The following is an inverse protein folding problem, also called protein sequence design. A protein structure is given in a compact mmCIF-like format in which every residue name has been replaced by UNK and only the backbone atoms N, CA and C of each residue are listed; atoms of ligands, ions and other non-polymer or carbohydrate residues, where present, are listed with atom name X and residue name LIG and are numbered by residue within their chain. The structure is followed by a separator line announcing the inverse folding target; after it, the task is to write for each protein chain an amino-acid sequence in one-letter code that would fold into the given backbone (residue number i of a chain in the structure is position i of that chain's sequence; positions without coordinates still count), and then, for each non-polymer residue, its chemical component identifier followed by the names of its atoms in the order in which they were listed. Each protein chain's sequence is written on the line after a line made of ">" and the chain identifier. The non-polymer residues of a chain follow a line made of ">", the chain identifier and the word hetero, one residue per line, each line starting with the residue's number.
data_IF_725976077423
#
_entry.id   IF_725976077423
#
_cell.length_a   1.000
_cell.length_b   1.000
_cell.length_c   1.000
_cell.angle_alpha   90.00
_cell.angle_beta   90.00
_cell.angle_gamma   90.00
#
_symmetry.space_group_name_H-M   'P 1'
#
loop_
_entity.id
_entity.type
_entity.pdbx_description
1 polymer ?
#
# COMPACT_ATOMS: atom_id res chain seq x y z
N UNK A 1 19.89 21.49 7.25
CA UNK A 1 21.25 21.98 6.51
C UNK A 1 21.57 20.74 5.18
N UNK A 2 21.09 19.98 4.91
CA UNK A 2 20.86 19.14 3.88
C UNK A 2 20.16 19.78 2.65
N UNK A 3 18.98 20.48 2.84
CA UNK A 3 18.02 20.78 2.14
C UNK A 3 18.61 22.21 1.31
N UNK A 4 19.00 22.82 2.02
CA UNK A 4 19.68 23.93 2.01
C UNK A 4 20.64 23.74 1.06
N UNK A 5 21.33 22.72 0.30
CA UNK A 5 22.60 22.29 -0.22
C UNK A 5 21.97 21.82 -1.58
N UNK A 6 20.49 21.56 -1.73
CA UNK A 6 19.72 21.47 -2.51
C UNK A 6 19.56 19.62 -2.97
N UNK A 7 19.62 19.35 -1.50
CA UNK A 7 19.44 17.72 -1.57
C UNK A 7 18.77 17.28 -0.76
N UNK A 8 18.04 16.25 -1.46
CA UNK A 8 16.28 16.06 -1.15
C UNK A 8 16.71 14.20 0.04
N UNK A 9 16.05 15.07 1.44
CA UNK A 9 16.18 13.80 2.39
C UNK A 9 14.77 13.88 3.43
N UNK A 10 15.04 12.82 3.64
CA UNK A 10 13.54 12.52 4.56
C UNK A 10 14.42 12.21 5.58
N UNK A 11 13.60 12.29 6.91
CA UNK A 11 14.47 12.08 8.15
C UNK A 11 12.98 11.62 9.30
N UNK A 12 13.42 10.84 9.77
CA UNK A 12 12.09 10.04 10.48
C UNK A 12 13.07 9.50 11.88
N UNK A 13 12.98 9.33 13.07
CA UNK A 13 13.34 9.33 14.24
C UNK A 13 15.18 9.09 13.63
N UNK A 14 15.27 7.72 13.83
CA UNK A 14 17.06 7.42 13.46
C UNK A 14 17.05 7.23 12.19
N UNK A 15 16.04 7.51 11.26
CA UNK A 15 16.10 6.48 10.09
C UNK A 15 16.34 8.00 8.91
N UNK A 16 17.35 7.82 8.24
CA UNK A 16 17.27 8.77 6.71
C UNK A 16 17.39 8.55 5.89
N UNK A 17 16.62 9.03 4.79
CA UNK A 17 16.36 8.71 3.45
C UNK A 17 16.91 9.80 2.46
N UNK A 18 17.38 9.16 1.43
CA UNK A 18 17.98 10.28 0.28
C UNK A 18 17.54 9.58 -0.87
N UNK A 19 16.68 10.43 -1.75
CA UNK A 19 16.61 10.44 -3.21
C UNK A 19 17.10 11.27 -4.06
N UNK A 20 17.93 11.19 -5.21
CA UNK A 20 18.52 11.99 -6.16
C UNK A 20 17.78 11.74 -7.21
N UNK A 21 18.17 12.43 -8.43
CA UNK A 21 18.56 12.18 -9.77
C UNK A 21 19.22 11.54 -10.20
N UNK A 22 20.77 11.63 -9.76
CA UNK A 22 21.70 10.90 -10.20
C UNK A 22 22.52 9.83 -9.10
N UNK A 23 23.22 9.05 -9.55
CA UNK A 23 24.16 8.53 -8.87
C UNK A 23 24.93 8.81 -7.56
N UNK A 24 25.81 10.02 -8.56
CA UNK A 24 26.73 10.90 -8.38
C UNK A 24 26.27 11.40 -7.37
N UNK A 25 25.03 12.26 -7.95
CA UNK A 25 24.37 13.26 -6.87
C UNK A 25 23.93 12.84 -5.01
N UNK A 26 23.50 11.65 -5.28
CA UNK A 26 23.06 10.45 -4.45
C UNK A 26 24.36 10.20 -3.24
N UNK A 27 25.65 9.98 -3.80
CA UNK A 27 26.72 9.83 -3.47
C UNK A 27 27.05 11.00 -2.41
N UNK A 28 27.04 12.19 -3.26
CA UNK A 28 27.68 13.26 -2.97
C UNK A 28 26.65 13.39 -1.78
N UNK A 29 25.43 13.38 -1.64
CA UNK A 29 24.29 13.59 -0.47
C UNK A 29 24.76 12.48 0.93
N UNK A 30 25.04 11.75 0.30
CA UNK A 30 25.22 10.42 0.87
C UNK A 30 26.37 11.18 2.47
N UNK A 31 27.29 11.33 1.62
CA UNK A 31 28.97 11.79 1.98
C UNK A 31 28.65 13.03 3.25
N UNK A 32 27.74 13.72 2.79
CA UNK A 32 27.35 14.93 3.42
C UNK A 32 26.44 14.95 4.32
N UNK A 33 25.95 13.86 4.27
CA UNK A 33 25.06 13.50 5.96
C UNK A 33 26.01 12.80 6.46
N UNK A 34 26.78 12.17 6.15
CA UNK A 34 27.89 10.77 7.00
C UNK A 34 28.59 12.30 7.93
N UNK A 35 29.96 13.53 7.37
CA UNK A 35 29.83 13.83 7.90
C UNK A 35 29.19 15.02 8.60
N UNK A 36 27.89 15.70 7.98
CA UNK A 36 26.75 16.02 9.51
C UNK A 36 26.51 15.81 10.01
N UNK A 37 26.19 14.22 10.44
CA UNK A 37 25.82 13.38 11.37
C UNK A 37 27.06 13.25 12.38
N UNK A 38 28.35 13.17 12.28
CA UNK A 38 29.22 13.01 12.45
C UNK A 38 29.86 14.38 13.81
N UNK A 39 29.35 15.33 12.88
CA UNK A 39 30.03 16.84 12.87
C UNK A 39 29.06 17.06 14.28
N UNK A 40 27.66 16.48 14.41
CA UNK A 40 26.79 16.69 15.57
C UNK A 40 26.57 16.09 16.85
N UNK A 41 27.62 15.13 16.31
CA UNK A 41 28.31 13.87 17.50
C UNK A 41 27.17 12.46 17.59
N UNK A 42 26.90 11.85 16.35
CA UNK A 42 25.81 11.23 16.34
C UNK A 42 26.74 10.10 15.91
N UNK A 43 26.72 8.68 16.19
CA UNK A 43 27.23 7.49 15.90
C UNK A 43 26.62 6.76 14.99
N UNK A 44 27.29 6.82 13.85
CA UNK A 44 26.55 6.20 12.39
C UNK A 44 26.63 4.70 12.59
N UNK A 45 25.75 3.73 11.83
CA UNK A 45 25.39 2.38 12.21
C UNK A 45 25.88 2.25 10.46
N UNK A 46 27.58 1.87 10.58
CA UNK A 46 27.82 1.21 9.69
C UNK A 46 27.21 0.25 8.48
N UNK A 47 27.26 -0.25 9.31
CA UNK A 47 26.88 -1.79 8.47
C UNK A 47 25.18 -1.36 7.70
N UNK A 48 23.98 -0.51 8.34
CA UNK A 48 23.19 -0.27 7.74
C UNK A 48 22.82 1.02 6.64
N UNK A 49 24.28 1.34 6.62
CA UNK A 49 24.57 2.31 5.51
C UNK A 49 24.51 1.63 4.34
N UNK A 50 23.90 2.21 3.45
CA UNK A 50 23.63 1.50 2.11
C UNK A 50 24.04 2.61 0.72
N UNK A 51 24.97 2.15 0.34
CA UNK A 51 25.42 2.75 -1.12
C UNK A 51 24.12 3.25 -2.18
N UNK A 52 24.35 4.10 -3.09
CA UNK A 52 23.45 4.91 -3.97
C UNK A 52 23.11 3.50 -4.77
N UNK A 53 21.66 3.08 -4.25
CA UNK A 53 21.20 2.26 -5.62
C UNK A 53 19.65 1.92 -5.48
N UNK A 54 19.45 1.47 -6.55
CA UNK A 54 17.78 1.70 -6.84
C UNK A 54 16.59 1.52 -6.30
N UNK A 55 16.66 0.12 -5.48
CA UNK A 55 16.40 -0.96 -4.87
C UNK A 55 16.74 -0.80 -3.38
N UNK A 56 15.97 -0.23 -2.58
CA UNK A 56 16.22 0.38 -0.85
C UNK A 56 14.86 -0.15 -0.05
N UNK A 57 15.10 -0.76 1.29
CA UNK A 57 14.57 -0.92 2.54
C UNK A 57 14.05 0.51 3.31
N UNK A 58 13.28 0.95 3.14
CA UNK A 58 12.99 2.04 4.12
C UNK A 58 11.82 1.75 5.25
N UNK A 59 11.89 1.62 6.25
CA UNK A 59 11.01 1.38 7.25
C UNK A 59 9.83 -0.02 7.01
N UNK A 60 10.93 -1.19 6.24
CA UNK A 60 10.48 -1.86 6.20
C UNK A 60 9.57 -2.10 4.85
N UNK A 61 9.73 -1.07 4.08
CA UNK A 61 8.79 -1.13 3.03
C UNK A 61 9.71 -0.98 1.67
N UNK A 62 10.15 -1.70 0.43
CA UNK A 62 10.77 -1.40 -0.51
C UNK A 62 9.96 -0.64 -0.95
N UNK A 63 11.41 0.13 -1.66
CA UNK A 63 11.14 1.73 -2.72
C UNK A 63 11.85 0.94 -3.70
N UNK A 64 11.56 0.92 -5.09
CA UNK A 64 11.86 0.73 -6.17
C UNK A 64 12.15 2.30 -7.06
N UNK A 65 13.30 3.04 -7.42
CA UNK A 65 13.23 3.82 -8.20
C UNK A 65 13.47 3.63 -10.08
N UNK A 66 13.33 2.06 -10.18
CA UNK A 66 13.52 2.14 -11.75
C UNK A 66 11.63 2.11 -11.96
N UNK A 67 10.71 1.29 -11.06
CA UNK A 67 9.62 1.10 -11.69
C UNK A 67 8.73 2.21 -10.99
N UNK A 68 8.80 2.98 -10.03
CA UNK A 68 8.39 4.14 -9.28
C UNK A 68 7.48 3.55 -8.47
N UNK A 69 7.35 2.53 -7.81
CA UNK A 69 7.03 1.30 -7.05
C UNK A 69 7.42 1.25 -5.80
N UNK A 70 7.06 1.44 -4.83
CA UNK A 70 7.05 0.75 -3.28
C UNK A 70 6.14 -0.69 -2.81
N UNK A 71 6.90 -1.40 -2.44
CA UNK A 71 6.66 -2.92 -1.95
C UNK A 71 6.75 -3.47 -0.71
N UNK A 72 5.80 -4.35 -0.13
CA UNK A 72 5.71 -4.88 0.94
C UNK A 72 7.02 -5.93 0.52
N UNK A 73 7.98 -6.18 1.82
CA UNK A 73 8.79 -7.39 1.64
C UNK A 73 8.21 -8.89 1.30
N UNK A 74 8.46 -9.53 0.38
CA UNK A 74 7.84 -10.93 -0.53
C UNK A 74 7.94 -11.48 1.35
N UNK A 75 8.63 -11.92 1.60
CA UNK A 75 8.89 -12.79 3.25
C UNK A 75 7.87 -12.40 3.92
N UNK A 76 7.21 -11.09 4.06
CA UNK A 76 6.63 -10.77 4.94
C UNK A 76 5.32 -11.04 4.60
N UNK A 77 4.90 -10.59 3.29
CA UNK A 77 4.07 -10.82 2.74
C UNK A 77 3.41 -12.41 2.96
N UNK A 78 4.34 -13.28 2.53
CA UNK A 78 3.69 -14.48 2.44
C UNK A 78 3.52 -15.01 4.03
N UNK A 79 4.63 -14.56 4.83
CA UNK A 79 3.89 -15.48 6.35
C UNK A 79 2.88 -14.11 7.07
N UNK A 80 2.19 -12.89 6.63
CA UNK A 80 1.37 -12.30 6.67
C UNK A 80 -0.25 -13.42 6.16
N UNK A 81 0.39 -13.47 4.88
CA UNK A 81 -0.64 -14.53 4.18
C UNK A 81 -1.29 -15.79 4.80
N UNK A 82 0.00 -16.40 5.24
CA UNK A 82 0.16 -17.77 6.29
C UNK A 82 -0.56 -17.53 7.40
N UNK A 83 -0.30 -16.18 7.79
CA UNK A 83 -1.53 -16.20 9.53
C UNK A 83 -2.93 -15.89 9.11
N UNK A 84 -3.08 -14.91 7.97
CA UNK A 84 -4.38 -14.86 7.76
C UNK A 84 -5.40 -16.15 7.23
N UNK A 85 -4.57 -17.14 6.64
CA UNK A 85 -5.00 -18.30 6.45
C UNK A 85 -5.40 -19.30 7.44
N UNK A 86 -4.62 -19.30 8.72
CA UNK A 86 -4.72 -19.54 10.23
C UNK A 86 -5.53 -19.41 10.70
N UNK A 87 -5.48 -17.66 10.47
CA UNK A 87 -7.24 -17.49 11.56
C UNK A 87 -8.59 -17.55 10.79
N UNK A 88 -8.34 -17.61 9.84
CA UNK A 88 -9.64 -18.03 8.85
C UNK A 88 -10.16 -19.49 9.39
N UNK A 89 -9.61 -20.16 9.59
CA UNK A 89 -9.78 -21.33 10.66
C UNK A 89 -9.84 -21.30 11.87
N UNK A 90 -9.62 -20.48 12.79
CA UNK A 90 -10.22 -20.40 14.24
C UNK A 90 -11.27 -19.67 14.54
N UNK A 91 -12.22 -20.48 15.50
CA UNK A 91 -13.21 -19.62 16.21
C UNK A 91 -12.99 -18.77 17.21
N UNK A 92 -11.83 -18.09 17.61
CA UNK A 92 -11.07 -17.71 18.84
C UNK A 92 -9.98 -17.11 18.40
N UNK A 93 -9.33 -16.11 19.03
CA UNK A 93 -8.03 -15.75 19.08
C UNK A 93 -7.96 -15.12 20.43
N UNK A 94 -6.62 -15.29 20.86
CA UNK A 94 -6.45 -14.29 22.24
C UNK A 94 -6.33 -12.75 21.89
N UNK A 95 -6.51 -11.86 22.79
CA UNK A 95 -6.66 -10.26 22.70
C UNK A 95 -5.10 -10.07 21.90
N UNK A 96 -4.24 -10.90 22.45
CA UNK A 96 -2.67 -10.85 22.20
C UNK A 96 -2.29 -10.74 20.51
N UNK A 97 -3.10 -12.11 20.26
CA UNK A 97 -2.82 -12.75 18.94
C UNK A 97 -3.33 -11.79 18.02
N UNK A 98 -4.97 -10.97 18.25
CA UNK A 98 -5.94 -10.28 17.82
C UNK A 98 -4.77 -8.94 17.20
N UNK A 99 -4.57 -8.40 18.43
CA UNK A 99 -3.48 -7.08 18.30
C UNK A 99 -2.18 -7.63 17.35
N UNK A 100 -1.88 -8.43 17.56
CA UNK A 100 -0.53 -8.68 16.65
C UNK A 100 -0.82 -9.06 15.04
N UNK A 101 -2.03 -9.79 14.63
CA UNK A 101 -2.98 -9.54 13.44
C UNK A 101 -3.04 -7.95 13.06
N UNK A 102 -3.87 -7.04 13.70
CA UNK A 102 -3.69 -6.03 13.56
C UNK A 102 -2.90 -4.95 13.50
N UNK A 103 -1.75 -4.96 14.43
CA UNK A 103 -0.65 -4.08 13.92
C UNK A 103 0.15 -4.67 12.53
N UNK A 104 -0.14 -5.87 12.01
CA UNK A 104 0.61 -6.43 10.86
C UNK A 104 -0.14 -5.77 9.97
N UNK A 105 -1.72 -5.90 10.04
CA UNK A 105 -2.50 -5.26 8.89
C UNK A 105 -2.43 -4.17 8.44
N UNK A 106 -2.23 -3.74 9.61
CA UNK A 106 -2.22 -1.74 10.07
C UNK A 106 -1.10 -1.15 9.04
N UNK A 107 0.57 -2.39 9.22
CA UNK A 107 1.38 -1.73 8.70
C UNK A 107 1.47 -1.96 7.16
N UNK A 108 0.49 -3.29 7.27
CA UNK A 108 0.38 -3.05 5.47
C UNK A 108 -0.30 -2.30 4.54
N UNK A 109 -1.66 -1.69 5.10
CA UNK A 109 -2.35 -0.62 5.13
C UNK A 109 -1.74 0.50 4.68
N UNK A 110 -0.44 0.49 5.09
CA UNK A 110 0.48 1.91 4.47
C UNK A 110 0.29 1.55 3.01
N UNK A 111 0.90 0.76 2.89
CA UNK A 111 0.35 0.44 1.22
C UNK A 111 -0.70 -0.12 0.47
N UNK A 112 -1.87 -0.64 1.30
CA UNK A 112 -3.12 -1.44 0.54
C UNK A 112 -4.02 -0.11 0.99
N UNK A 113 -3.90 0.84 -0.39
CA UNK A 113 -5.19 1.86 -0.37
C UNK A 113 -6.16 0.98 0.36
N UNK A 114 -6.96 1.97 1.11
CA UNK A 114 -8.37 1.32 1.88
C UNK A 114 -8.72 0.05 2.77
N UNK A 115 -7.31 -0.22 2.84
CA UNK A 115 -7.25 -1.46 3.63
C UNK A 115 -7.63 -1.49 5.05
N UNK A 116 -7.50 -0.15 5.55
CA UNK A 116 -7.60 0.12 7.16
C UNK A 116 -9.43 0.22 7.19
N UNK A 117 -10.12 0.11 6.19
CA UNK A 117 -11.78 -0.53 6.16
C UNK A 117 -12.38 -1.93 6.72
N UNK A 118 -10.86 -3.01 6.43
CA UNK A 118 -11.38 -4.02 7.04
C UNK A 118 -10.28 -4.27 8.37
N UNK A 119 -9.82 -3.41 8.30
CA UNK A 119 -9.48 -3.54 10.19
C UNK A 119 -10.00 -3.24 11.04
N UNK A 120 -11.47 -2.51 11.20
CA UNK A 120 -12.28 -1.50 11.78
C UNK A 120 -12.89 -2.57 12.91
N UNK A 121 -13.68 -3.88 12.00
CA UNK A 121 -14.01 -4.58 12.98
C UNK A 121 -13.57 -5.33 14.01
N UNK A 122 -12.22 -5.56 13.52
CA UNK A 122 -11.03 -6.45 14.28
C UNK A 122 -10.70 -5.58 15.52
N UNK A 123 -10.15 -4.41 15.06
CA UNK A 123 -10.17 -3.06 16.40
C UNK A 123 -11.13 -3.04 17.57
N UNK A 124 -12.77 -3.08 16.50
CA UNK A 124 -13.60 -3.06 17.35
C UNK A 124 -14.07 -4.20 18.63
N UNK A 125 -13.48 -5.25 17.98
CA UNK A 125 -13.46 -6.59 18.43
C UNK A 125 -12.66 -6.89 19.60
N UNK A 126 -11.55 -6.30 19.86
CA UNK A 126 -10.67 -6.29 20.43
C UNK A 126 -10.58 -5.34 21.24
N UNK A 127 -11.17 -4.01 21.21
CA UNK A 127 -11.05 -3.01 22.23
C UNK A 127 -11.95 -3.44 23.34
N UNK A 128 -13.19 -4.51 23.06
CA UNK A 128 -14.05 -5.01 23.77
C UNK A 128 -13.29 -6.08 24.91
N UNK A 129 -12.23 -6.49 25.10
CA UNK A 129 -11.72 -7.54 25.22
C UNK A 129 -10.66 -6.41 26.78
N UNK A 130 -10.99 -6.96 28.08
CA UNK A 130 -10.26 -6.17 29.44
C UNK A 130 -8.88 -6.87 29.72
N UNK A 131 -8.73 -7.96 29.68
CA UNK A 131 -7.75 -8.31 29.63
C UNK A 131 -7.40 -9.03 28.46
N UNK A 132 -5.21 -9.57 28.96
CA UNK A 132 -5.05 -10.50 27.11
C UNK A 132 -5.15 -11.98 27.15
N UNK A 133 -6.06 -12.53 28.24
CA UNK A 133 -6.25 -13.76 28.22
C UNK A 133 -7.51 -14.26 27.45
N UNK A 134 -8.42 -13.06 27.71
CA UNK A 134 -9.35 -12.77 27.02
C UNK A 134 -9.74 -13.07 25.18
N UNK A 135 -10.37 -14.15 24.81
CA UNK A 135 -10.70 -14.56 23.29
C UNK A 135 -11.50 -13.46 22.54
N UNK A 136 -11.23 -13.10 21.74
CA UNK A 136 -12.14 -12.54 20.51
C UNK A 136 -12.11 -13.92 19.94
N UNK A 137 -14.01 -13.41 19.66
CA UNK A 137 -14.65 -14.65 18.47
C UNK A 137 -14.69 -14.08 17.59
N UNK A 138 -14.03 -14.79 16.60
CA UNK A 138 -14.34 -14.82 15.13
C UNK A 138 -15.35 -14.93 14.16
N UNK A 139 -16.52 -13.92 14.54
CA UNK A 139 -17.32 -13.40 14.07
C UNK A 139 -17.16 -13.61 12.11
N UNK A 140 -18.62 -14.07 11.86
CA UNK A 140 -18.81 -14.16 10.37
C UNK A 140 -18.60 -12.74 10.09
N UNK A 141 -18.06 -11.51 10.23
CA UNK A 141 -17.83 -10.28 9.65
C UNK A 141 -16.62 -10.07 9.87
N UNK A 142 -16.07 -10.37 11.13
CA UNK A 142 -14.44 -10.38 11.16
C UNK A 142 -14.03 -11.35 10.29
N UNK A 143 -14.40 -12.72 9.90
CA UNK A 143 -13.79 -13.75 9.11
C UNK A 143 -13.71 -13.24 7.40
N UNK A 144 -15.07 -12.35 7.42
CA UNK A 144 -15.21 -11.63 5.91
C UNK A 144 -13.71 -10.72 5.59
N UNK A 145 -13.56 -10.08 6.49
CA UNK A 145 -12.50 -8.63 7.02
C UNK A 145 -11.19 -9.70 7.07
N UNK A 146 -11.07 -10.41 7.64
CA UNK A 146 -9.82 -11.12 7.37
C UNK A 146 -9.20 -11.81 5.98
N UNK A 147 -10.92 -12.82 5.61
CA UNK A 147 -10.80 -13.04 4.18
C UNK A 147 -10.81 -12.37 2.90
N UNK A 148 -10.90 -10.89 2.65
CA UNK A 148 -10.46 -9.66 1.85
C UNK A 148 -8.93 -9.53 2.28
N UNK A 149 -8.41 -9.37 3.19
CA UNK A 149 -7.15 -8.98 3.33
C UNK A 149 -6.38 -10.44 2.53
N UNK A 150 -6.98 -11.63 3.10
CA UNK A 150 -6.24 -12.74 2.38
C UNK A 150 -6.01 -12.90 1.12
N UNK A 151 -7.59 -12.93 0.76
CA UNK A 151 -7.63 -12.71 -1.26
C UNK A 151 -6.94 -11.49 -1.84
N UNK A 152 -7.09 -10.52 -1.05
CA UNK A 152 -6.43 -9.15 -1.67
C UNK A 152 -5.26 -9.28 -1.91
N UNK A 153 -4.33 -9.80 -0.69
CA UNK A 153 -2.98 -9.73 -0.73
C UNK A 153 -2.45 -10.83 -2.34
N UNK A 154 -2.90 -11.31 -2.74
CA UNK A 154 -2.43 -11.86 -3.95
C UNK A 154 -3.01 -11.11 -5.23
N UNK A 155 -3.70 -10.71 -5.23
CA UNK A 155 -4.19 -9.53 -5.93
C UNK A 155 -3.45 -8.36 -5.77
N UNK A 156 -2.59 -7.74 -5.08
CA UNK A 156 -2.65 -6.40 -5.12
C UNK A 156 -1.06 -6.28 -5.17
N UNK A 157 -0.28 -7.69 -4.55
CA UNK A 157 0.77 -7.91 -4.32
C UNK A 157 1.90 -7.37 -3.81
N UNK A 158 1.57 -6.89 -2.81
CA UNK A 158 2.40 -5.74 -1.89
C UNK A 158 2.69 -4.43 -2.91
N UNK A 159 2.19 -4.26 -3.85
CA UNK A 159 2.66 -2.92 -4.45
C UNK A 159 2.34 -1.57 -5.14
N UNK A 160 2.69 -0.36 -4.46
CA UNK A 160 2.07 0.52 -4.82
C UNK A 160 2.75 1.20 -5.59
N UNK A 161 1.88 1.86 -6.77
CA UNK A 161 2.73 3.17 -7.20
C UNK A 161 3.27 4.64 -7.09
N UNK A 162 4.12 5.30 -7.31
CA UNK A 162 3.98 6.78 -6.96
C UNK A 162 2.86 7.74 -7.53
N UNK A 163 2.06 7.65 -7.39
CA UNK A 163 0.98 8.61 -7.76
C UNK A 163 1.58 10.32 -7.86
N UNK A 164 1.45 10.79 -8.55
CA UNK A 164 1.84 12.01 -9.30
C UNK A 164 0.58 12.76 -8.11
N UNK A 165 0.69 13.48 -6.79
CA UNK A 165 -0.11 14.67 -6.19
C UNK A 165 -0.72 15.34 -7.04
N UNK A 166 -0.66 15.71 -7.87
CA UNK A 166 -1.71 16.72 -9.45
C UNK A 166 -1.54 16.27 -10.32
N UNK A 167 -2.91 15.57 -10.70
CA UNK A 167 -3.58 14.98 -11.90
C UNK A 167 -3.04 15.86 -13.33
N UNK A 168 -2.02 15.53 -13.90
CA UNK A 168 -1.58 15.92 -15.14
C UNK A 168 -2.86 15.87 -16.63
N UNK A 169 -4.49 15.68 -16.18
CA UNK A 169 -5.21 15.43 -17.03
C UNK A 169 -6.17 15.07 -15.97
N UNK A 170 -7.42 15.56 -16.97
CA UNK A 170 -9.39 15.11 -16.15
C UNK A 170 -9.65 14.04 -17.02
N UNK A 171 -10.29 13.13 -17.00
CA UNK A 171 -11.27 12.32 -17.34
C UNK A 171 -12.39 12.06 -16.88
N UNK A 172 -13.51 11.97 -17.63
CA UNK A 172 -14.79 11.81 -17.29
C UNK A 172 -15.77 10.18 -17.63
N UNK A 173 -15.78 9.98 -16.81
CA UNK A 173 -16.76 8.35 -17.24
C UNK A 173 -17.88 8.07 -15.91
N UNK A 174 -18.83 7.60 -16.51
CA UNK A 174 -20.14 7.51 -15.76
C UNK A 174 -20.48 5.57 -16.52
N UNK A 175 -20.77 5.29 -15.77
CA UNK A 175 -21.54 3.74 -15.83
C UNK A 175 -23.08 3.70 -15.55
N UNK A 176 -24.20 3.04 -16.43
CA UNK A 176 -25.06 2.77 -16.17
C UNK A 176 -25.44 1.38 -16.08
N UNK A 177 -26.54 0.73 -15.88
CA UNK A 177 -26.55 -0.90 -16.22
C UNK A 177 -26.65 -1.23 -17.81
N UNK A 178 -26.93 -0.57 -18.00
CA UNK A 178 -27.03 -1.07 -20.05
C UNK A 178 -25.55 -0.61 -20.41
N UNK A 179 -25.05 0.64 -19.97
CA UNK A 179 -23.50 0.99 -20.50
C UNK A 179 -22.69 1.65 -20.06
N UNK A 180 -21.33 2.25 -20.22
CA UNK A 180 -20.57 2.98 -19.78
C UNK A 180 -20.31 4.45 -21.07
N UNK A 181 -19.46 5.48 -20.43
CA UNK A 181 -19.04 6.07 -21.51
C UNK A 181 -18.10 6.96 -20.91
N UNK A 182 -17.26 7.49 -21.83
CA UNK A 182 -16.69 8.72 -20.77
C UNK A 182 -16.24 9.64 -22.27
N UNK A 183 -15.70 10.75 -21.79
CA UNK A 183 -14.79 11.70 -22.67
C UNK A 183 -13.17 12.13 -21.82
N UNK A 184 -12.63 12.57 -23.10
CA UNK A 184 -11.18 13.08 -22.60
C UNK A 184 -10.98 14.36 -24.07
N UNK A 185 -11.03 15.43 -23.77
CA UNK A 185 -10.46 16.15 -24.61
C UNK A 185 -11.27 16.15 -26.06
N UNK A 186 -12.37 16.20 -26.10
CA UNK A 186 -13.01 15.95 -27.16
C UNK A 186 -13.12 14.95 -27.87
N UNK A 187 -12.51 13.89 -27.63
CA UNK A 187 -12.88 12.56 -27.74
C UNK A 187 -13.77 11.81 -27.04
N UNK A 188 -14.88 11.09 -27.30
CA UNK A 188 -15.83 10.04 -25.92
C UNK A 188 -15.50 8.57 -26.69
N UNK A 189 -15.80 7.88 -25.78
CA UNK A 189 -16.49 6.24 -25.57
C UNK A 189 -18.13 6.31 -25.29
N UNK A 190 -18.61 5.47 -25.79
CA UNK A 190 -19.36 4.42 -25.43
C UNK A 190 -19.55 2.83 -25.08
N UNK A 191 -19.67 2.78 -24.63
CA UNK A 191 -19.77 0.95 -24.46
C UNK A 191 -21.14 0.29 -24.19
N UNK A 192 -21.16 -1.07 -24.79
CA UNK A 192 -22.75 -1.51 -24.56
C UNK A 192 -22.21 -2.56 -23.51
N UNK A 193 -22.73 -2.99 -22.28
CA UNK A 193 -22.61 -3.91 -21.84
C UNK A 193 -23.19 -5.49 -22.27
N UNK A 194 -24.17 -5.60 -23.09
CA UNK A 194 -24.64 -6.73 -23.94
C UNK A 194 -23.75 -7.50 -24.85
N UNK A 195 -23.33 -6.26 -25.45
CA UNK A 195 -22.72 -6.56 -26.93
C UNK A 195 -21.34 -6.59 -26.44
N UNK A 196 -20.41 -5.58 -25.81
CA UNK A 196 -18.79 -5.26 -25.99
C UNK A 196 -18.51 -6.19 -25.11
N UNK A 197 -18.95 -5.99 -23.79
CA UNK A 197 -18.72 -6.91 -22.67
C UNK A 197 -19.76 -7.83 -21.71
N UNK A 198 -20.70 -9.07 -22.47
CA UNK A 198 -21.63 -9.52 -21.95
C UNK A 198 -21.36 -9.87 -20.38
N UNK A 199 -20.04 -10.13 -20.34
CA UNK A 199 -20.19 -10.49 -18.53
C UNK A 199 -20.03 -9.45 -17.14
N UNK A 200 -19.74 -8.62 -17.88
CA UNK A 200 -20.22 -6.97 -17.24
C UNK A 200 -21.32 -6.47 -16.71
N UNK A 201 -22.45 -6.94 -17.46
CA UNK A 201 -24.02 -7.16 -17.42
C UNK A 201 -24.51 -7.77 -16.14
N UNK A 202 -23.80 -8.86 -15.26
CA UNK A 202 -24.03 -8.95 -13.65
C UNK A 202 -23.23 -8.59 -12.57
N UNK A 203 -22.16 -7.60 -13.15
CA UNK A 203 -21.75 -7.23 -12.34
C UNK A 203 -22.55 -5.64 -11.12
N UNK A 204 -22.08 -5.73 -9.92
CA UNK A 204 -22.71 -4.51 -9.40
C UNK A 204 -21.92 -3.13 -10.23
N UNK A 205 -23.41 -2.10 -9.86
CA UNK A 205 -22.98 -0.70 -10.57
C UNK A 205 -21.53 -0.19 -9.90
N UNK A 206 -21.18 -0.05 -8.64
CA UNK A 206 -19.63 0.41 -8.39
C UNK A 206 -18.82 -0.78 -9.41
N UNK A 207 -18.72 -2.16 -9.37
CA UNK A 207 -17.95 -2.48 -10.35
C UNK A 207 -18.30 -1.92 -11.81
N UNK A 208 -19.16 -1.30 -12.48
CA UNK A 208 -19.25 -1.04 -13.57
C UNK A 208 -18.65 0.24 -13.44
N UNK A 209 -18.93 1.13 -12.64
CA UNK A 209 -18.14 2.34 -12.65
C UNK A 209 -16.63 1.88 -12.45
N UNK A 210 -16.01 1.60 -11.74
CA UNK A 210 -14.26 0.87 -12.09
C UNK A 210 -13.86 0.38 -12.97
N UNK A 211 -14.71 -0.29 -13.65
CA UNK A 211 -14.09 -0.99 -15.04
C UNK A 211 -14.32 -0.05 -16.38
N UNK A 212 -15.56 1.18 -16.31
CA UNK A 212 -15.66 2.24 -17.14
C UNK A 212 -14.36 2.78 -17.00
N UNK A 213 -13.70 3.47 -16.18
CA UNK A 213 -12.27 3.90 -15.63
C UNK A 213 -11.27 3.25 -16.01
N UNK A 214 -11.08 1.62 -16.26
CA UNK A 214 -10.17 0.99 -17.00
C UNK A 214 -10.50 1.16 -18.49
N UNK A 215 -11.34 0.84 -18.83
CA UNK A 215 -11.89 1.35 -20.61
C UNK A 215 -11.40 2.68 -20.71
N UNK A 216 -11.31 3.62 -19.89
CA UNK A 216 -10.98 5.09 -20.22
C UNK A 216 -9.40 4.98 -20.56
N UNK A 217 -8.98 4.61 -19.75
CA UNK A 217 -7.44 4.11 -19.63
C UNK A 217 -6.74 3.27 -20.71
N UNK A 218 -7.26 2.50 -21.11
CA UNK A 218 -6.69 1.57 -22.41
C UNK A 218 -7.25 1.79 -23.55
N UNK A 219 -7.94 3.11 -24.17
CA UNK A 219 -8.31 3.75 -25.31
C UNK A 219 -6.88 4.72 -25.47
#
# INVERSE_FOLDING_TARGET
>A
MMSRRGFTIVAYLDGFFICERTKKRCAQALAVLIALLRKLGFCISWSKVTDPCHKIVFFGVEIDSTTLESRLPISKLTDLKSELAEFLLRKHASKKQSQSLAGKLNWASALVRDGRVFLRRIINGIMRLKQDWHKLRMSGEILQDIKWWHDFMSTFNGKSFFLAKVPITSVVTDACKSGAGGFYHSDWFYVNWVEDYPFATQLHINELEAFSVALAVKR
#
